data_IF_513794640921
#
_entry.id   IF_513794640921
#
_cell.length_a   1.000
_cell.length_b   1.000
_cell.length_c   1.000
_cell.angle_alpha   90.00
_cell.angle_beta   90.00
_cell.angle_gamma   90.00
#
_symmetry.space_group_name_H-M   'P 1'
#
loop_
_entity.id
_entity.type
_entity.pdbx_description
1 polymer ?
#
# COMPACT_ATOMS: atom_id res chain seq x y z
N UNK A 1 -8.24 -8.81 -20.50
CA UNK A 1 -7.44 -8.27 -19.30
C UNK A 1 -8.20 -8.23 -18.63
N UNK A 2 -9.34 -8.43 -18.58
CA UNK A 2 -9.98 -8.17 -17.09
C UNK A 2 -9.43 -9.48 -15.95
N UNK A 3 -9.13 -10.76 -16.54
CA UNK A 3 -8.27 -11.62 -15.98
C UNK A 3 -7.50 -11.78 -15.34
N UNK A 4 -6.15 -11.27 -16.38
CA UNK A 4 -5.12 -10.71 -15.63
C UNK A 4 -4.29 -9.91 -14.88
N UNK A 5 -5.78 -9.19 -14.57
CA UNK A 5 -5.22 -7.67 -13.58
C UNK A 5 -5.75 -9.12 -12.35
N UNK A 6 -6.84 -9.20 -12.27
CA UNK A 6 -7.40 -10.03 -10.90
C UNK A 6 -7.03 -11.25 -10.59
N UNK A 7 -5.89 -11.97 -11.37
CA UNK A 7 -5.12 -13.63 -11.15
C UNK A 7 -3.47 -13.30 -10.67
N UNK A 8 -3.09 -12.21 -11.36
CA UNK A 8 -1.71 -12.19 -11.54
C UNK A 8 -0.95 -11.15 -10.77
N UNK A 9 -1.91 -9.80 -11.19
CA UNK A 9 -1.37 -8.50 -10.43
C UNK A 9 -1.90 -8.05 -8.93
N UNK A 10 -2.91 -8.81 -8.63
CA UNK A 10 -3.57 -8.57 -7.71
C UNK A 10 -2.72 -9.44 -6.26
N UNK A 11 -2.49 -10.94 -6.48
CA UNK A 11 -1.63 -11.59 -5.81
C UNK A 11 -0.23 -11.09 -5.06
N UNK A 12 0.31 -10.44 -6.92
CA UNK A 12 1.83 -10.06 -6.56
C UNK A 12 1.99 -9.01 -6.15
N UNK A 13 1.06 -7.83 -5.93
CA UNK A 13 1.12 -6.70 -5.38
C UNK A 13 0.12 -7.22 -3.70
N UNK A 14 -0.55 -7.89 -3.20
CA UNK A 14 -0.71 -8.80 -2.23
C UNK A 14 0.40 -9.05 -1.36
N UNK A 15 1.11 -10.11 -1.86
CA UNK A 15 2.10 -10.64 -1.29
C UNK A 15 3.25 -9.37 -0.91
N UNK A 16 4.13 -8.97 -2.05
CA UNK A 16 4.78 -7.57 -1.56
C UNK A 16 3.94 -6.39 -0.62
N UNK A 17 3.01 -6.00 -0.54
CA UNK A 17 2.81 -5.66 0.27
C UNK A 17 2.76 -5.96 1.84
N UNK A 18 2.66 -6.67 2.19
CA UNK A 18 3.18 -7.29 3.44
C UNK A 18 4.95 -6.93 3.70
N UNK A 19 6.21 -6.94 2.63
CA UNK A 19 7.44 -6.77 2.62
C UNK A 19 7.36 -5.07 2.67
N UNK A 20 6.80 -4.03 1.90
CA UNK A 20 6.88 -2.91 1.88
C UNK A 20 5.84 -2.01 2.32
N UNK A 21 4.79 -2.07 2.63
CA UNK A 21 3.81 -1.78 3.25
C UNK A 21 4.13 -0.85 4.46
N UNK A 22 5.17 -1.27 5.20
CA UNK A 22 5.88 -0.49 6.19
C UNK A 22 7.52 0.06 5.44
N UNK A 23 7.45 0.34 4.17
CA UNK A 23 8.57 0.61 3.48
C UNK A 23 8.58 2.36 3.50
N UNK A 24 9.59 3.28 3.37
CA UNK A 24 9.97 4.63 3.43
C UNK A 24 9.11 4.65 2.15
N UNK A 25 8.64 6.31 2.68
CA UNK A 25 8.04 6.42 0.95
C UNK A 25 8.49 6.45 -0.19
N UNK A 26 9.77 6.87 -0.44
CA UNK A 26 10.59 6.62 -1.49
C UNK A 26 10.28 5.21 -2.44
N UNK A 27 10.32 4.06 -1.37
CA UNK A 27 10.52 2.84 -2.26
C UNK A 27 9.02 3.11 -2.55
N UNK A 28 7.89 3.30 -2.20
CA UNK A 28 6.67 3.17 -2.58
C UNK A 28 6.61 3.79 -3.60
N UNK A 29 6.96 5.12 -3.48
CA UNK A 29 6.71 5.68 -4.89
C UNK A 29 7.38 5.01 -6.25
N UNK A 30 9.03 4.38 -5.78
CA UNK A 30 9.73 3.64 -6.77
C UNK A 30 8.82 2.59 -7.71
N UNK A 31 8.08 2.45 -6.89
CA UNK A 31 7.11 1.30 -7.11
C UNK A 31 5.65 1.49 -7.64
N UNK A 32 5.65 2.74 -7.42
CA UNK A 32 4.29 2.97 -8.20
C UNK A 32 5.06 3.57 -9.81
N UNK A 33 6.05 4.07 -10.22
CA UNK A 33 6.54 4.55 -11.16
C UNK A 33 6.72 3.17 -12.03
N UNK A 34 6.94 1.67 -11.62
CA UNK A 34 6.82 0.58 -12.25
C UNK A 34 5.82 -0.07 -12.50
N UNK A 35 4.85 0.47 -11.19
CA UNK A 35 3.11 0.04 -11.93
C UNK A 35 2.84 1.08 -13.14
N UNK A 36 2.87 1.93 -12.97
CA UNK A 36 2.45 2.79 -14.16
C UNK A 36 3.02 2.52 -15.35
N UNK A 37 4.37 2.25 -15.22
CA UNK A 37 5.17 1.59 -16.37
C UNK A 37 4.44 0.44 -17.15
N UNK A 38 4.93 -0.32 -16.46
CA UNK A 38 3.63 -1.94 -16.54
C UNK A 38 2.37 -1.62 -17.35
N UNK A 39 1.49 -0.58 -16.78
CA UNK A 39 0.38 -0.27 -17.27
C UNK A 39 0.69 0.13 -18.54
N UNK A 40 1.46 1.05 -18.26
CA UNK A 40 1.36 1.50 -19.67
C UNK A 40 2.06 0.98 -21.14
N UNK A 41 3.04 -0.01 -21.04
CA UNK A 41 3.48 -0.60 -21.81
C UNK A 41 2.54 -1.77 -22.19
N UNK A 42 1.38 -2.47 -20.91
CA UNK A 42 0.49 -3.80 -20.66
C UNK A 42 -0.56 -3.03 -22.18
N UNK A 43 -1.10 -1.60 -22.07
CA UNK A 43 -1.82 -0.77 -22.75
C UNK A 43 -1.52 -0.30 -24.21
N UNK A 44 -0.49 -0.75 -24.11
CA UNK A 44 0.59 0.29 -25.47
C UNK A 44 -0.07 1.78 -25.35
N UNK A 45 -0.16 2.46 -24.44
CA UNK A 45 -0.47 3.69 -24.12
C UNK A 45 0.66 4.90 -24.27
N UNK A 46 0.30 6.25 -25.42
CA UNK A 46 1.31 6.63 -25.54
C UNK A 46 1.54 7.65 -24.60
N UNK A 47 2.66 8.27 -24.80
CA UNK A 47 3.09 9.29 -23.83
C UNK A 47 2.29 10.23 -22.90
N UNK A 48 1.88 11.00 -23.80
CA UNK A 48 1.09 12.17 -23.38
C UNK A 48 -0.38 11.24 -22.83
N UNK A 49 -0.79 9.90 -22.69
CA UNK A 49 -1.49 9.92 -21.69
C UNK A 49 -1.58 10.02 -19.91
N UNK A 50 -2.10 10.83 -19.17
CA UNK A 50 -1.92 11.04 -17.83
C UNK A 50 -1.96 9.58 -17.25
N UNK A 51 -1.38 9.31 -16.53
CA UNK A 51 -1.52 8.11 -15.48
C UNK A 51 -3.07 7.88 -14.93
N UNK A 52 -3.18 8.93 -14.45
CA UNK A 52 -4.80 9.23 -13.94
C UNK A 52 -5.52 8.66 -14.78
N UNK A 53 -5.69 9.14 -15.86
CA UNK A 53 -6.53 8.30 -17.13
C UNK A 53 -6.20 6.92 -17.36
N UNK A 54 -5.40 6.09 -17.12
CA UNK A 54 -4.82 4.96 -17.66
C UNK A 54 -5.27 4.04 -16.11
N UNK A 55 -5.30 4.89 -14.73
CA UNK A 55 -5.73 3.82 -13.70
C UNK A 55 -7.34 4.30 -13.57
N UNK A 56 -7.74 5.11 -14.39
CA UNK A 56 -9.64 5.56 -13.90
C UNK A 56 -9.58 4.52 -14.86
N UNK A 57 -9.60 4.34 -16.11
CA UNK A 57 -10.03 3.72 -17.33
C UNK A 57 -9.70 1.79 -16.69
N UNK A 58 -8.50 1.47 -16.61
CA UNK A 58 -8.64 0.56 -15.68
C UNK A 58 -9.26 0.17 -13.97
N UNK A 59 -9.55 0.84 -13.44
CA UNK A 59 -9.81 0.80 -12.34
C UNK A 59 -8.74 0.39 -11.35
N UNK A 60 -7.55 0.44 -11.52
CA UNK A 60 -6.67 0.19 -10.47
C UNK A 60 -6.31 1.06 -9.68
N UNK A 61 -6.40 0.74 -8.24
CA UNK A 61 -6.01 2.07 -7.51
C UNK A 61 -4.71 1.93 -7.14
N UNK A 62 -4.04 3.29 -6.78
CA UNK A 62 -2.49 3.17 -6.39
C UNK A 62 -2.21 2.37 -5.56
N UNK A 63 -0.62 2.15 -5.75
CA UNK A 63 0.01 1.43 -4.50
C UNK A 63 -0.66 2.03 -3.31
N UNK A 64 -0.16 3.57 -3.06
CA UNK A 64 -0.44 4.14 -1.69
C UNK A 64 -1.72 3.86 -1.18
N UNK A 65 -2.85 3.40 -1.99
CA UNK A 65 -3.97 3.32 -1.47
C UNK A 65 -4.38 1.69 -1.27
N UNK A 66 -3.63 1.35 -1.80
CA UNK A 66 -4.11 -0.46 -1.43
C UNK A 66 -2.82 -0.75 -0.43
N UNK A 67 -1.79 0.32 0.06
CA UNK A 67 -0.86 0.33 1.61
C UNK A 67 -2.24 0.50 2.46
N UNK A 68 -2.73 1.58 2.30
CA UNK A 68 -3.86 2.37 3.53
C UNK A 68 -4.63 1.30 3.44
N UNK A 69 -5.46 0.59 2.76
CA UNK A 69 -6.55 -0.15 2.84
C UNK A 69 -6.19 -1.78 3.20
N UNK A 70 -5.22 -1.96 3.03
CA UNK A 70 -4.08 -3.24 3.90
C UNK A 70 -3.90 -3.24 5.04
N UNK A 71 -3.81 -1.94 5.21
CA UNK A 71 -2.88 -1.45 7.04
C UNK A 71 -4.12 -1.66 7.50
N UNK A 72 -5.42 -0.77 6.85
CA UNK A 72 -6.45 -0.51 7.50
C UNK A 72 -7.14 -2.01 8.54
N UNK A 73 -7.32 -2.98 7.28
CA UNK A 73 -7.50 -4.22 7.60
C UNK A 73 -6.67 -4.85 8.51
N UNK A 74 -5.56 -4.78 8.84
CA UNK A 74 -5.00 -5.73 9.12
C UNK A 74 -5.06 -5.32 10.57
N UNK A 75 -4.88 -3.97 10.76
CA UNK A 75 -5.40 -3.11 12.62
C UNK A 75 -6.40 -3.66 12.94
N UNK A 76 -7.70 -3.79 12.51
CA UNK A 76 -8.91 -4.02 12.65
C UNK A 76 -8.56 -5.90 13.15
N UNK A 77 -8.12 -6.47 12.41
CA UNK A 77 -7.90 -7.47 12.78
C UNK A 77 -6.92 -7.85 14.37
N UNK A 78 -6.01 -7.24 14.19
CA UNK A 78 -5.29 -7.05 15.48
C UNK A 78 -6.15 -6.45 16.85
N UNK A 79 -6.84 -5.43 16.47
CA UNK A 79 -8.00 -4.97 17.78
C UNK A 79 -9.22 -6.13 18.12
N UNK A 80 -9.60 -6.79 17.19
CA UNK A 80 -10.59 -7.80 17.36
C UNK A 80 -9.93 -9.37 17.94
N UNK A 81 -8.46 -9.47 18.06
CA UNK A 81 -7.59 -10.63 18.75
C UNK A 81 -7.99 -10.72 19.61
N UNK A 82 -7.89 -12.21 20.27
CA UNK A 82 -8.28 -12.95 21.74
C UNK A 82 -6.70 -12.51 22.41
N UNK A 83 -5.65 -12.42 22.03
CA UNK A 83 -4.57 -12.00 22.73
C UNK A 83 -4.74 -10.73 23.08
N UNK A 84 -4.63 -10.27 24.33
CA UNK A 84 -4.30 -8.97 24.58
C UNK A 84 -3.06 -8.14 24.60
N UNK A 85 -2.02 -9.15 24.48
CA UNK A 85 -0.93 -8.54 23.48
C UNK A 85 -0.80 -7.82 22.02
N UNK A 86 -1.79 -8.62 21.64
CA UNK A 86 -2.04 -8.59 20.01
C UNK A 86 -3.08 -7.30 19.96
N UNK A 87 -3.92 -7.37 20.58
CA UNK A 87 -4.87 -6.06 20.49
C UNK A 87 -3.97 -5.01 20.76
N UNK A 88 -3.41 -4.87 21.72
CA UNK A 88 -2.79 -3.95 22.16
C UNK A 88 -2.15 -3.29 20.97
N UNK A 89 -1.02 -3.84 20.19
CA UNK A 89 -0.58 -3.62 19.24
C UNK A 89 -1.54 -2.89 18.27
N UNK A 90 -2.47 -2.96 18.15
CA UNK A 90 -3.73 -1.80 17.23
C UNK A 90 -3.61 -0.28 17.36
N UNK A 91 -3.36 -0.29 19.09
CA UNK A 91 -3.41 1.43 19.78
C UNK A 91 -2.84 2.47 18.83
N UNK A 92 -2.94 3.20 18.47
CA UNK A 92 -2.18 4.03 18.03
C UNK A 92 -1.26 5.27 18.91
N UNK A 93 -1.57 5.38 20.11
CA UNK A 93 -1.01 5.55 21.06
C UNK A 93 0.40 4.87 21.48
N UNK A 94 1.42 5.75 21.97
CA UNK A 94 2.89 5.37 22.33
C UNK A 94 3.19 5.95 23.47
N UNK A 95 3.39 5.11 24.72
CA UNK A 95 3.79 6.35 26.35
C UNK A 95 4.90 6.92 26.02
N UNK A 96 5.43 8.03 26.31
CA UNK A 96 5.87 8.76 26.24
C UNK A 96 6.65 9.05 24.92
N UNK A 97 6.16 8.85 23.39
CA UNK A 97 6.26 9.77 22.07
C UNK A 97 7.62 9.41 21.81
N UNK A 98 8.47 8.71 21.77
CA UNK A 98 10.00 8.33 21.73
C UNK A 98 10.27 9.13 20.86
N UNK A 99 11.36 10.17 21.11
CA UNK A 99 12.21 11.01 19.77
C UNK A 99 12.60 10.15 18.47
N UNK A 100 12.05 10.47 17.66
CA UNK A 100 11.95 9.70 16.30
C UNK A 100 13.60 10.33 15.44
N UNK A 101 14.64 9.74 16.46
CA UNK A 101 16.03 9.77 15.62
C UNK A 101 16.26 9.93 13.95
N UNK A 102 15.21 9.06 13.32
CA UNK A 102 14.81 9.49 12.31
C UNK A 102 13.62 9.78 11.40
N UNK A 103 13.29 11.04 10.58
CA UNK A 103 12.26 10.97 9.93
C UNK A 103 12.16 10.33 9.07
N UNK A 104 11.03 9.39 9.39
CA UNK A 104 10.54 7.82 8.69
C UNK A 104 9.28 8.08 9.34
N UNK A 105 8.27 7.89 8.01
CA UNK A 105 6.91 7.18 8.61
C UNK A 105 7.39 6.12 9.01
N UNK A 106 6.54 5.86 10.06
CA UNK A 106 6.01 4.48 10.83
C UNK A 106 5.06 3.88 10.21
N UNK A 107 4.85 2.45 10.00
CA UNK A 107 3.47 1.63 10.07
C UNK A 107 2.07 2.81 10.61
N UNK A 108 2.62 2.50 11.87
CA UNK A 108 1.11 3.04 12.36
C UNK A 108 0.50 4.55 12.17
N UNK A 109 1.46 6.14 11.39
CA UNK A 109 1.32 6.76 10.80
C UNK A 109 0.27 6.48 9.58
N UNK A 110 0.36 5.34 9.07
CA UNK A 110 -0.28 4.86 7.46
C UNK A 110 -1.75 4.72 8.48
N UNK A 111 -2.40 4.54 9.47
CA UNK A 111 -3.53 4.36 9.83
C UNK A 111 -4.21 5.31 10.43
N UNK A 112 -4.09 6.72 10.36
CA UNK A 112 -3.99 8.04 10.45
C UNK A 112 -5.08 8.92 9.29
#
# INVERSE_FOLDING_TARGET
>A
MKLSNKLLLRPIWTYLIQLWGSAKMFNINRIQRFQSKTLRTILKAPLFVSNHTLHSDLKIPYVSELTKTHKKRFNSRLANHRNPLISDLSSAYIPGKPIKRLKRQWCRDLLA
#
